data_IF_545671670059
#
_entry.id   IF_545671670059
#
_cell.length_a   1.000
_cell.length_b   1.000
_cell.length_c   1.000
_cell.angle_alpha   90.00
_cell.angle_beta   90.00
_cell.angle_gamma   90.00
#
_symmetry.space_group_name_H-M   'P 1'
#
loop_
_entity.id
_entity.type
_entity.pdbx_description
1 polymer ?
#
# COMPACT_ATOMS: atom_id res chain seq x y z
N UNK A 1 1.19 16.23 21.86
CA UNK A 1 2.73 17.05 21.72
C UNK A 1 2.90 18.56 22.59
N UNK A 2 3.30 18.37 23.02
CA UNK A 2 3.88 19.72 23.54
C UNK A 2 4.05 21.00 22.17
N UNK A 3 3.28 21.91 22.01
CA UNK A 3 3.10 22.69 20.48
C UNK A 3 4.01 24.02 20.95
N UNK A 4 5.04 23.62 21.67
CA UNK A 4 6.18 24.63 21.93
C UNK A 4 6.56 25.20 20.76
N UNK A 5 5.89 26.46 19.95
CA UNK A 5 5.79 27.07 19.04
C UNK A 5 5.25 27.11 17.88
N UNK A 6 4.46 26.29 17.40
CA UNK A 6 3.11 26.12 16.67
C UNK A 6 1.87 25.67 16.99
N UNK A 7 1.28 26.99 16.28
CA UNK A 7 -0.24 26.98 16.70
C UNK A 7 -1.02 25.69 16.19
N UNK A 8 -2.50 25.39 16.59
CA UNK A 8 -3.30 24.63 15.98
C UNK A 8 -3.24 24.58 14.74
N UNK A 9 -3.53 25.82 13.87
CA UNK A 9 -3.59 25.93 12.40
C UNK A 9 -2.16 25.38 11.19
N UNK A 10 -0.98 25.97 12.37
CA UNK A 10 0.10 25.44 11.81
C UNK A 10 0.28 23.81 11.78
N UNK A 11 0.03 23.28 12.83
CA UNK A 11 -0.31 21.81 12.84
C UNK A 11 -1.07 21.23 12.28
N UNK A 12 -2.50 21.77 11.94
CA UNK A 12 -3.15 20.92 10.52
C UNK A 12 -2.36 21.28 9.40
N UNK A 13 -2.18 22.37 8.86
CA UNK A 13 -1.28 22.52 7.97
C UNK A 13 -0.20 21.15 7.37
N UNK A 14 0.47 20.97 8.70
CA UNK A 14 1.36 20.13 8.63
C UNK A 14 1.46 18.82 8.59
N UNK A 15 0.12 18.64 9.55
CA UNK A 15 -0.97 16.79 8.78
C UNK A 15 -1.26 16.31 7.64
N UNK A 16 -1.91 17.50 7.23
CA UNK A 16 -2.26 17.33 5.77
C UNK A 16 -1.53 17.25 4.67
N UNK A 17 -0.38 18.40 4.83
CA UNK A 17 0.34 18.57 3.68
C UNK A 17 2.06 17.41 3.97
N UNK A 18 2.13 16.66 4.82
CA UNK A 18 3.42 15.74 5.39
C UNK A 18 2.67 14.45 5.88
N UNK A 19 2.25 14.67 6.60
CA UNK A 19 1.20 13.13 7.21
C UNK A 19 -0.06 12.72 6.40
N UNK A 20 -0.64 12.87 5.79
CA UNK A 20 -1.80 12.47 5.67
C UNK A 20 -1.10 12.28 4.16
N UNK A 21 -0.37 12.30 3.87
CA UNK A 21 0.20 11.81 1.72
C UNK A 21 0.93 10.60 2.14
N UNK A 22 1.73 10.45 3.31
CA UNK A 22 2.71 9.33 3.72
C UNK A 22 1.70 8.40 3.93
N UNK A 23 0.25 8.21 4.08
CA UNK A 23 -0.70 7.52 4.80
C UNK A 23 -0.83 7.55 6.05
N UNK A 24 -0.03 8.63 7.19
CA UNK A 24 0.16 8.00 8.76
C UNK A 24 -0.62 9.79 9.15
N UNK A 25 -0.04 10.00 10.65
CA UNK A 25 -0.15 10.63 11.59
C UNK A 25 1.43 11.60 11.99
N UNK A 26 1.27 13.35 11.67
CA UNK A 26 2.66 13.55 12.28
C UNK A 26 2.75 13.47 13.68
N UNK A 27 2.50 12.20 14.52
CA UNK A 27 3.02 11.39 15.56
C UNK A 27 3.64 10.19 15.37
N UNK A 28 3.28 9.77 13.89
CA UNK A 28 3.89 8.78 14.16
C UNK A 28 5.05 8.47 12.66
N UNK A 29 4.91 10.06 11.90
CA UNK A 29 6.05 10.43 10.57
C UNK A 29 7.12 10.10 11.63
N UNK A 30 8.33 9.40 10.86
CA UNK A 30 9.58 9.46 11.51
C UNK A 30 10.42 11.30 10.58
N UNK A 31 10.93 12.03 10.73
CA UNK A 31 11.20 12.91 10.21
C UNK A 31 12.56 12.54 9.50
N UNK A 32 13.40 12.41 10.56
CA UNK A 32 14.82 11.83 9.87
C UNK A 32 14.63 10.69 8.74
N UNK A 33 13.44 9.78 9.03
CA UNK A 33 13.00 9.00 8.13
C UNK A 33 12.40 9.40 6.65
N UNK A 34 11.78 10.45 7.13
CA UNK A 34 11.45 11.03 5.74
C UNK A 34 12.26 11.45 4.71
N UNK A 35 13.47 12.34 5.77
CA UNK A 35 13.78 13.37 4.66
C UNK A 35 14.67 12.03 3.90
N UNK A 36 15.34 11.05 4.41
CA UNK A 36 15.94 9.85 3.89
C UNK A 36 15.34 9.35 2.62
N UNK A 37 14.01 8.97 3.04
CA UNK A 37 13.12 8.81 1.97
C UNK A 37 13.15 9.76 0.70
N UNK A 38 12.42 10.88 1.05
CA UNK A 38 12.78 11.35 -0.01
C UNK A 38 14.09 11.81 -0.83
N UNK A 39 15.38 11.94 0.11
CA UNK A 39 16.54 11.67 -1.07
C UNK A 39 16.22 10.91 -2.13
N UNK A 40 15.63 9.98 -1.66
CA UNK A 40 16.29 8.92 -2.42
C UNK A 40 15.01 9.02 -4.01
N UNK A 41 14.02 9.76 -3.74
CA UNK A 41 13.08 10.48 -5.14
C UNK A 41 13.52 10.51 -5.75
N UNK A 42 13.61 9.48 -7.57
CA UNK A 42 13.91 9.86 -8.90
C UNK A 42 12.73 10.43 -9.48
N UNK A 43 11.64 10.25 -9.11
CA UNK A 43 10.36 10.12 -9.93
C UNK A 43 9.79 11.65 -10.27
N UNK A 44 10.21 12.27 -10.13
CA UNK A 44 9.90 13.59 -10.64
C UNK A 44 8.45 14.00 -10.28
N UNK A 45 7.91 15.00 -10.11
CA UNK A 45 6.61 15.85 -9.80
C UNK A 45 5.23 15.42 -10.15
N UNK A 46 5.40 14.90 -11.79
CA UNK A 46 4.37 14.74 -12.50
C UNK A 46 3.49 13.77 -12.63
N UNK A 47 2.41 14.12 -11.61
CA UNK A 47 0.95 13.39 -11.33
C UNK A 47 0.62 13.19 -12.94
N UNK A 48 0.64 11.63 -13.31
CA UNK A 48 -0.11 11.10 -14.20
C UNK A 48 -1.55 10.01 -13.59
N UNK A 49 -2.60 10.52 -14.36
CA UNK A 49 -4.04 9.48 -14.36
C UNK A 49 -3.86 8.83 -15.66
N UNK A 50 -4.29 7.71 -15.27
CA UNK A 50 -4.58 6.62 -16.69
C UNK A 50 -6.57 6.89 -17.21
N UNK A 51 -6.41 6.26 -18.10
CA UNK A 51 -7.50 6.60 -18.67
C UNK A 51 -8.38 5.33 -18.66
N UNK A 52 -7.87 4.52 -17.57
CA UNK A 52 -8.52 2.96 -16.99
C UNK A 52 -8.09 2.62 -16.03
N UNK A 53 -8.83 1.43 -15.49
CA UNK A 53 -8.52 1.17 -14.08
C UNK A 53 -7.25 0.70 -14.30
N UNK A 54 -6.23 0.81 -13.10
CA UNK A 54 -4.84 0.01 -12.85
C UNK A 54 -5.21 -1.74 -13.20
N UNK A 55 -6.34 -2.17 -12.54
CA UNK A 55 -6.73 -3.52 -12.86
C UNK A 55 -6.36 -3.74 -14.71
N UNK A 56 -6.13 -3.12 -15.63
CA UNK A 56 -5.49 -3.44 -16.69
C UNK A 56 -4.07 -3.60 -16.58
N UNK A 57 -3.35 -2.87 -16.10
CA UNK A 57 -2.01 -3.82 -15.93
C UNK A 57 -1.51 -4.56 -15.04
N UNK A 58 -2.40 -4.65 -14.18
CA UNK A 58 -2.43 -6.03 -13.35
C UNK A 58 -2.45 -6.95 -14.08
N UNK A 59 -3.62 -7.27 -14.64
CA UNK A 59 -4.20 -8.45 -16.50
C UNK A 59 -3.10 -8.24 -17.02
N UNK A 60 -2.45 -7.20 -17.43
CA UNK A 60 -1.74 -7.57 -18.62
C UNK A 60 -0.58 -8.43 -18.20
N UNK A 61 0.15 -8.22 -17.00
CA UNK A 61 1.02 -8.56 -16.38
C UNK A 61 1.14 -10.08 -16.35
N UNK A 62 -0.06 -10.21 -15.36
CA UNK A 62 -0.62 -11.63 -15.15
C UNK A 62 -0.83 -12.71 -16.52
N UNK A 63 -0.95 -12.13 -17.49
CA UNK A 63 -0.89 -13.12 -18.86
C UNK A 63 0.51 -13.77 -19.12
N UNK A 64 -0.19 -15.66 -18.99
CA UNK A 64 0.75 -16.53 -18.95
C UNK A 64 1.31 -17.18 -17.49
N UNK A 65 0.31 -16.33 -16.68
CA UNK A 65 0.73 -16.39 -14.95
C UNK A 65 -0.27 -17.53 -14.76
N UNK A 66 0.38 -19.07 -14.11
CA UNK A 66 -0.51 -19.83 -13.50
C UNK A 66 -1.32 -18.82 -11.84
N UNK A 67 -2.19 -18.23 -12.22
CA UNK A 67 -2.48 -17.65 -11.34
C UNK A 67 -3.83 -18.74 -10.47
N UNK A 68 -3.44 -18.67 -8.79
CA UNK A 68 -4.36 -19.62 -7.92
C UNK A 68 -5.09 -18.44 -7.33
N UNK A 69 -6.71 -17.97 -7.11
CA UNK A 69 -7.38 -17.37 -6.70
C UNK A 69 -8.43 -17.94 -5.54
N UNK A 70 -8.99 -17.45 -4.28
CA UNK A 70 -9.26 -18.45 -3.31
C UNK A 70 -8.46 -19.40 -2.40
N UNK A 71 -7.00 -19.01 -2.94
CA UNK A 71 -5.64 -20.08 -2.43
C UNK A 71 -5.43 -18.85 -1.21
N UNK A 72 -5.54 -18.82 0.34
CA UNK A 72 -5.33 -18.21 1.20
C UNK A 72 -4.00 -19.07 1.54
N UNK A 73 -2.99 -18.67 1.69
CA UNK A 73 -1.86 -19.10 2.32
C UNK A 73 -1.93 -19.33 3.67
N UNK A 74 -1.60 -19.77 4.59
CA UNK A 74 -1.34 -19.99 6.42
C UNK A 74 -0.81 -20.48 6.81
N UNK A 75 0.99 -21.77 5.69
CA UNK A 75 1.80 -21.78 6.48
C UNK A 75 3.06 -21.90 5.57
N UNK A 76 4.48 -21.93 5.61
CA UNK A 76 5.19 -21.69 5.05
C UNK A 76 6.21 -22.37 5.60
N UNK A 77 6.63 -23.98 5.29
CA UNK A 77 7.83 -24.55 5.52
C UNK A 77 8.83 -24.83 4.77
N UNK A 78 9.90 -24.48 5.32
CA UNK A 78 11.33 -24.13 4.49
C UNK A 78 12.46 -24.38 5.26
N UNK A 79 13.36 -25.75 4.57
CA UNK A 79 14.59 -26.13 5.57
C UNK A 79 14.50 -27.44 6.00
N UNK A 80 15.15 -28.49 5.39
CA UNK A 80 15.47 -29.52 6.71
C UNK A 80 16.83 -29.58 6.86
N UNK A 81 17.54 -30.21 7.63
CA UNK A 81 18.79 -30.24 7.97
C UNK A 81 19.55 -31.22 6.93
N UNK A 82 20.85 -30.98 7.00
CA UNK A 82 21.55 -32.23 5.53
C UNK A 82 21.28 -32.58 4.54
N UNK A 83 20.12 -32.17 4.17
CA UNK A 83 19.65 -32.50 2.74
C UNK A 83 19.49 -31.71 1.54
N UNK A 84 20.08 -31.50 0.62
CA UNK A 84 19.96 -30.61 -0.13
C UNK A 84 19.01 -30.17 -1.32
N UNK A 85 18.20 -31.11 -0.80
CA UNK A 85 16.41 -31.32 -1.60
C UNK A 85 14.99 -31.26 -0.75
N UNK A 86 15.79 -30.70 0.77
CA UNK A 86 14.22 -30.10 1.45
C UNK A 86 14.21 -29.03 0.73
N UNK A 87 12.80 -29.03 -0.22
CA UNK A 87 12.38 -27.59 -0.85
C UNK A 87 11.60 -27.08 0.14
N UNK A 88 10.20 -26.27 -0.03
CA UNK A 88 9.54 -25.15 0.23
C UNK A 88 8.40 -26.57 0.39
N UNK A 89 7.39 -26.06 1.16
CA UNK A 89 5.87 -26.66 1.24
C UNK A 89 4.93 -25.16 1.42
N UNK A 90 4.01 -24.91 0.75
CA UNK A 90 2.88 -23.64 1.21
C UNK A 90 1.81 -24.37 1.34
N UNK A 91 1.35 -23.96 2.12
CA UNK A 91 -0.02 -24.45 2.88
C UNK A 91 -1.15 -23.63 2.96
N UNK A 92 -2.64 -23.83 2.26
CA UNK A 92 -3.56 -22.73 2.40
C UNK A 92 -4.44 -23.16 3.48
N UNK A 93 -5.44 -22.28 3.90
CA UNK A 93 -6.18 -22.02 5.18
C UNK A 93 -6.98 -23.23 5.40
N UNK A 94 -7.28 -24.09 3.58
CA UNK A 94 -8.40 -25.17 3.78
C UNK A 94 -7.48 -26.44 3.53
N UNK A 95 -5.95 -26.60 4.12
CA UNK A 95 -5.05 -27.61 3.85
C UNK A 95 -4.17 -28.17 2.30
N UNK A 96 -5.08 -27.64 1.38
CA UNK A 96 -4.22 -27.78 0.01
C UNK A 96 -2.33 -27.26 0.25
N UNK A 97 -2.22 -28.09 -0.75
CA UNK A 97 -0.34 -27.92 -0.70
C UNK A 97 0.30 -28.09 -1.49
N UNK A 98 1.24 -26.72 -1.78
CA UNK A 98 2.01 -26.83 -2.95
C UNK A 98 3.46 -27.25 -2.57
N UNK A 99 4.32 -27.83 -3.57
CA UNK A 99 5.89 -27.89 -2.94
C UNK A 99 6.67 -27.18 -4.34
N UNK A 100 7.51 -26.34 -3.80
CA UNK A 100 7.68 -25.85 -4.69
C UNK A 100 9.67 -25.33 -4.40
N UNK A 101 11.15 -25.52 -4.68
CA UNK A 101 12.21 -25.00 -4.59
C UNK A 101 12.32 -23.47 -3.96
N UNK A 102 11.46 -22.68 -3.95
CA UNK A 102 11.65 -21.50 -3.71
C UNK A 102 10.47 -21.16 -3.69
N UNK A 103 9.65 -19.72 -2.63
CA UNK A 103 8.78 -19.08 -2.64
C UNK A 103 9.50 -17.61 -2.56
N UNK A 104 8.29 -16.90 -3.13
CA UNK A 104 8.07 -15.94 -3.26
C UNK A 104 7.32 -14.87 -2.49
N UNK A 105 7.71 -14.49 -1.16
CA UNK A 105 6.52 -13.38 -0.25
C UNK A 105 6.33 -11.97 -0.69
N UNK A 106 4.77 -11.64 -0.98
CA UNK A 106 4.99 -10.60 -1.48
C UNK A 106 3.84 -9.70 -0.61
N UNK A 107 3.43 -10.62 0.14
CA UNK A 107 1.93 -10.15 0.88
C UNK A 107 2.26 -8.58 1.59
N UNK A 108 1.41 -7.72 2.03
CA UNK A 108 1.53 -6.56 2.73
C UNK A 108 2.30 -6.84 4.37
N UNK A 109 2.59 -6.01 4.78
CA UNK A 109 3.54 -6.17 6.07
C UNK A 109 2.46 -6.25 7.18
N UNK A 110 1.84 -5.88 7.13
CA UNK A 110 0.13 -5.82 8.31
C UNK A 110 -0.09 -7.19 8.05
N UNK A 111 0.43 -8.11 6.97
CA UNK A 111 0.03 -9.52 6.92
C UNK A 111 0.75 -10.54 7.76
N UNK A 112 1.80 -10.10 7.59
CA UNK A 112 3.06 -11.04 8.36
C UNK A 112 2.94 -10.17 10.06
N UNK A 113 2.80 -9.30 10.00
CA UNK A 113 2.79 -8.44 11.68
C UNK A 113 1.43 -8.89 12.64
N UNK A 114 0.78 -9.20 11.69
CA UNK A 114 -0.52 -9.89 12.46
C UNK A 114 -0.62 -11.62 12.27
N UNK A 115 0.84 -12.34 12.23
CA UNK A 115 0.90 -13.80 11.96
C UNK A 115 0.05 -14.61 11.09
N UNK A 116 -1.04 -14.15 10.43
CA UNK A 116 -1.37 -14.58 9.27
C UNK A 116 -1.15 -15.96 8.46
N UNK A 117 0.43 -16.24 8.46
CA UNK A 117 1.27 -17.18 7.62
C UNK A 117 2.53 -17.13 8.45
N UNK A 118 2.28 -18.76 9.35
CA UNK A 118 3.04 -19.32 9.96
C UNK A 118 4.63 -19.77 9.40
N UNK A 119 5.69 -19.64 9.73
CA UNK A 119 7.01 -20.10 9.47
C UNK A 119 7.73 -21.07 9.48
N UNK A 120 8.17 -22.06 9.21
CA UNK A 120 8.88 -23.29 10.14
C UNK A 120 10.08 -23.45 9.11
N UNK A 121 11.33 -23.56 10.08
CA UNK A 121 11.43 -22.58 10.92
C UNK A 121 10.86 -21.28 11.25
N UNK A 122 11.20 -20.68 12.59
CA UNK A 122 10.74 -19.38 12.53
C UNK A 122 11.58 -17.78 11.62
N UNK A 123 10.86 -17.16 10.99
CA UNK A 123 11.99 -15.91 10.79
C UNK A 123 12.85 -15.58 11.63
N UNK A 124 14.09 -14.93 10.88
CA UNK A 124 15.20 -14.73 11.70
C UNK A 124 14.87 -13.59 12.58
N UNK A 125 15.46 -13.06 13.54
CA UNK A 125 15.49 -12.36 14.82
C UNK A 125 14.98 -10.48 14.19
N UNK A 126 16.09 -10.24 13.07
CA UNK A 126 16.47 -8.97 12.57
C UNK A 126 15.29 -8.56 11.30
N UNK A 127 14.57 -10.06 10.46
CA UNK A 127 13.48 -9.78 10.60
C UNK A 127 12.20 -9.18 10.96
N UNK A 128 11.98 -10.62 12.24
CA UNK A 128 11.11 -10.22 13.09
C UNK A 128 11.44 -9.01 13.80
N UNK A 129 12.21 -8.07 13.82
CA UNK A 129 12.43 -6.88 14.38
C UNK A 129 12.00 -5.43 13.77
N UNK A 130 12.20 -5.84 12.43
CA UNK A 130 12.37 -4.50 11.52
C UNK A 130 10.45 -4.70 11.14
N UNK A 131 10.11 -5.74 11.25
CA UNK A 131 8.58 -6.11 10.65
C UNK A 131 8.04 -5.40 12.19
N UNK A 132 8.46 -5.25 13.28
CA UNK A 132 7.24 -4.85 14.41
C UNK A 132 7.97 -2.75 14.62
N UNK A 133 8.74 -2.42 13.35
CA UNK A 133 8.92 -0.96 13.77
C UNK A 133 8.85 -0.53 12.19
N UNK A 134 8.85 -1.00 10.99
CA UNK A 134 8.08 -0.68 9.63
C UNK A 134 6.83 -0.77 9.72
N UNK A 135 5.91 0.39 9.73
CA UNK A 135 4.54 0.72 9.82
C UNK A 135 3.92 0.74 8.79
N UNK A 136 2.81 0.60 8.17
CA UNK A 136 1.92 0.30 7.84
C UNK A 136 0.31 1.63 7.69
N UNK A 137 0.20 2.54 7.44
CA UNK A 137 -1.16 3.46 8.27
C UNK A 137 -2.32 3.05 7.25
N UNK A 138 -3.31 3.63 7.60
CA UNK A 138 -4.76 3.27 6.94
C UNK A 138 -5.25 4.60 6.05
N UNK A 139 -5.88 4.38 4.93
CA UNK A 139 -6.46 5.32 4.05
C UNK A 139 -7.82 4.88 4.25
N UNK A 140 -8.79 5.59 3.82
CA UNK A 140 -9.70 5.90 3.85
C UNK A 140 -9.94 6.97 2.76
N UNK A 141 -11.12 6.34 1.40
CA UNK A 141 -11.08 7.08 -0.05
C UNK A 141 -12.96 7.21 0.30
N UNK A 142 -13.41 8.62 -0.09
CA UNK A 142 -14.51 9.37 -0.33
C UNK A 142 -14.66 9.50 -1.27
N UNK A 143 -15.02 8.41 -2.47
CA UNK A 143 -15.32 9.14 -3.67
C UNK A 143 -16.79 9.13 -4.05
N UNK A 144 -16.84 10.71 -4.70
CA UNK A 144 -18.17 11.05 -4.81
C UNK A 144 -18.06 11.29 -6.61
N UNK A 145 -19.76 10.92 -7.20
CA UNK A 145 -20.09 11.56 -8.25
C UNK A 145 -21.27 12.41 -8.51
N UNK A 146 -21.15 12.94 -9.24
CA UNK A 146 -22.36 14.57 -9.45
C UNK A 146 -22.67 14.47 -10.34
N UNK A 147 -23.97 15.50 -10.98
CA UNK A 147 -24.75 15.61 -11.91
C UNK A 147 -24.21 16.45 -13.05
N UNK A 148 -23.60 17.70 -11.86
CA UNK A 148 -23.19 19.01 -12.29
C UNK A 148 -22.33 19.14 -12.13
N UNK A 149 -20.98 20.11 -12.34
CA UNK A 149 -19.59 20.54 -11.80
C UNK A 149 -19.98 21.72 -10.98
N UNK A 150 -19.40 21.90 -9.94
CA UNK A 150 -20.01 23.01 -9.06
C UNK A 150 -18.65 23.96 -8.88
N UNK A 151 -17.19 23.47 -8.81
CA UNK A 151 -15.67 23.80 -9.11
C UNK A 151 -15.32 24.71 -10.36
N UNK A 152 -14.34 24.55 -10.43
CA UNK A 152 -13.67 25.42 -11.85
C UNK A 152 -13.24 24.58 -12.23
N UNK A 153 -12.53 24.74 -13.51
CA UNK A 153 -12.49 23.64 -14.48
C UNK A 153 -10.99 23.11 -14.24
N UNK A 154 -10.24 23.97 -14.16
CA UNK A 154 -8.82 24.13 -13.60
C UNK A 154 -8.46 23.85 -12.79
N UNK A 155 -9.43 22.95 -11.76
CA UNK A 155 -9.71 23.33 -10.03
C UNK A 155 -9.04 21.29 -10.27
N UNK A 156 -8.12 21.03 -9.92
CA UNK A 156 -8.04 19.23 -9.78
C UNK A 156 -7.56 19.00 -8.23
N UNK A 157 -7.07 19.91 -7.17
CA UNK A 157 -6.32 19.56 -6.15
C UNK A 157 -6.69 20.62 -4.86
N UNK A 158 -7.14 20.20 -3.74
CA UNK A 158 -7.81 21.22 -2.60
C UNK A 158 -7.35 20.26 -1.27
N UNK A 159 -6.53 21.20 -0.56
CA UNK A 159 -5.70 20.85 0.91
C UNK A 159 -6.89 21.40 1.78
N UNK A 160 -7.76 20.80 2.56
CA UNK A 160 -8.53 21.52 3.80
C UNK A 160 -7.94 21.18 5.05
N UNK A 161 -7.14 22.45 5.63
CA UNK A 161 -6.45 21.58 6.64
C UNK A 161 -7.31 21.53 8.19
N UNK A 162 -7.36 20.39 8.85
CA UNK A 162 -8.04 20.47 9.80
C UNK A 162 -9.69 19.55 9.40
N UNK A 163 -9.73 20.08 8.55
CA UNK A 163 -11.46 19.53 7.43
C UNK A 163 -11.48 17.91 8.03
N UNK A 164 -12.42 17.16 7.72
CA UNK A 164 -13.30 16.23 7.39
C UNK A 164 -12.35 15.46 6.14
N UNK A 165 -12.14 15.48 5.08
CA UNK A 165 -11.27 14.94 4.40
C UNK A 165 -10.44 15.95 4.59
N UNK A 166 -8.35 16.01 4.98
CA UNK A 166 -7.57 17.02 4.64
C UNK A 166 -7.24 17.64 3.22
N UNK A 167 -7.51 16.69 2.24
CA UNK A 167 -6.92 16.66 0.97
C UNK A 167 -8.11 16.21 0.21
N UNK A 168 -8.76 16.66 -0.88
CA UNK A 168 -9.83 15.89 -2.22
C UNK A 168 -8.98 16.71 -3.62
N UNK A 169 -9.20 15.27 -4.22
CA UNK A 169 -8.79 15.59 -5.85
C UNK A 169 -10.16 15.38 -7.09
N UNK A 170 -10.19 16.74 -7.85
CA UNK A 170 -11.33 16.17 -8.76
C UNK A 170 -10.83 15.59 -9.95
N UNK A 171 -11.58 14.73 -10.58
CA UNK A 171 -11.33 13.45 -11.32
C UNK A 171 -12.27 14.08 -12.26
N UNK A 172 -11.39 14.07 -13.77
CA UNK A 172 -12.32 13.92 -14.88
C UNK A 172 -11.76 12.37 -15.89
N UNK A 173 -12.77 11.22 -15.12
CA UNK A 173 -12.89 10.18 -16.28
C UNK A 173 -13.31 9.78 -17.30
N UNK A 174 -12.52 9.63 -18.79
CA UNK A 174 -13.34 9.48 -19.57
C UNK A 174 -14.33 8.46 -19.44
N UNK A 175 -15.70 8.60 -19.86
CA UNK A 175 -16.90 7.58 -20.27
C UNK A 175 -16.37 6.03 -20.10
N UNK A 176 -16.34 5.18 -19.73
CA UNK A 176 -16.29 3.60 -19.77
C UNK A 176 -17.05 3.09 -20.70
N UNK A 177 -18.06 3.81 -21.16
CA UNK A 177 -19.24 3.26 -22.26
C UNK A 177 -19.33 4.38 -23.46
N UNK A 178 -19.39 3.89 -24.31
CA UNK A 178 -19.95 5.32 -25.62
C UNK A 178 -21.37 5.88 -25.23
N UNK A 179 -21.22 7.14 -25.31
CA UNK A 179 -22.83 7.72 -25.06
C UNK A 179 -22.73 8.03 -23.15
N UNK A 180 -22.23 7.16 -22.58
CA UNK A 180 -22.34 8.21 -21.23
C UNK A 180 -21.94 9.08 -20.95
N UNK A 181 -22.39 10.22 -20.54
CA UNK A 181 -21.89 11.59 -19.85
C UNK A 181 -20.35 11.02 -19.01
N UNK A 182 -19.38 11.84 -18.98
CA UNK A 182 -18.54 12.18 -18.34
C UNK A 182 -19.57 12.50 -16.61
N UNK A 183 -18.86 11.33 -15.97
CA UNK A 183 -19.66 11.91 -14.58
C UNK A 183 -18.40 12.83 -13.98
N UNK A 184 -18.90 13.95 -13.37
CA UNK A 184 -17.90 14.58 -12.25
C UNK A 184 -17.77 13.83 -11.10
N UNK A 185 -16.68 13.29 -10.85
CA UNK A 185 -16.10 13.23 -9.56
C UNK A 185 -15.63 13.55 -8.44
N UNK A 186 -15.34 13.75 -7.18
CA UNK A 186 -14.76 14.28 -6.46
C UNK A 186 -13.72 12.80 -5.10
N UNK A 187 -12.96 12.82 -5.09
CA UNK A 187 -12.19 11.79 -3.93
C UNK A 187 -11.70 12.31 -2.64
N UNK A 188 -12.04 12.60 -1.45
CA UNK A 188 -11.72 12.70 -0.55
C UNK A 188 -10.59 11.72 0.16
N UNK A 189 -9.45 12.13 0.33
CA UNK A 189 -8.23 11.31 0.80
C UNK A 189 -8.03 11.75 2.21
N UNK A 190 -8.37 10.32 3.05
CA UNK A 190 -8.29 10.90 4.41
C UNK A 190 -6.94 9.84 4.57
N UNK A 191 -6.23 9.94 5.84
CA UNK A 191 -5.20 9.02 5.84
C UNK A 191 -4.66 9.19 7.68
N UNK A 192 -3.87 8.35 8.05
CA UNK A 192 -3.65 8.18 9.66
C UNK A 192 -4.59 7.86 10.28
N UNK A 193 -4.38 8.82 11.51
CA UNK A 193 -5.48 8.36 13.08
C UNK A 193 -7.02 8.86 12.33
N UNK A 194 -6.96 9.64 11.25
CA UNK A 194 -8.00 10.56 11.06
C UNK A 194 -8.77 9.21 10.32
N UNK A 195 -7.82 8.39 8.70
CA UNK A 195 -8.69 6.97 8.46
C UNK A 195 -9.30 6.65 9.31
N UNK A 196 -8.68 6.05 10.58
CA UNK A 196 -9.10 5.46 11.86
C UNK A 196 -10.68 5.61 12.57
N UNK A 197 -10.79 6.98 12.54
CA UNK A 197 -11.77 7.64 13.15
C UNK A 197 -13.14 7.67 11.64
N UNK A 198 -12.83 7.81 10.49
CA UNK A 198 -13.93 7.77 9.72
C UNK A 198 -13.54 6.41 9.27
N UNK A 199 -12.83 5.61 9.43
CA UNK A 199 -13.89 3.85 9.98
C UNK A 199 -14.57 3.77 10.58
N UNK A 200 -14.00 4.07 12.30
CA UNK A 200 -14.82 3.83 12.94
C UNK A 200 -16.56 4.25 12.70
N UNK A 201 -16.60 5.66 11.66
CA UNK A 201 -18.13 5.99 12.06
C UNK A 201 -18.77 5.22 10.72
N UNK A 202 -17.97 4.48 9.98
CA UNK A 202 -19.11 3.82 8.82
C UNK A 202 -19.16 4.88 7.46
N UNK A 203 -19.46 3.84 6.52
CA UNK A 203 -19.62 4.20 5.00
C UNK A 203 -20.64 5.83 4.80
N UNK A 204 -21.57 5.37 5.60
CA UNK A 204 -22.68 6.35 5.20
C UNK A 204 -22.63 7.67 5.90
N UNK A 205 -22.06 7.72 7.03
CA UNK A 205 -21.68 9.22 7.81
C UNK A 205 -20.41 9.70 7.21
N UNK A 206 -19.75 8.57 6.63
CA UNK A 206 -18.21 9.40 6.25
C UNK A 206 -18.47 10.49 4.66
N UNK A 207 -19.66 9.68 4.37
CA UNK A 207 -20.38 10.12 2.61
C UNK A 207 -20.88 11.53 3.03
N UNK A 208 -21.85 11.59 4.21
CA UNK A 208 -22.14 12.63 4.27
C UNK A 208 -21.60 14.11 4.92
N UNK A 209 -20.65 13.62 5.72
CA UNK A 209 -19.11 14.43 6.42
C UNK A 209 -18.79 15.26 5.14
N UNK A 210 -18.41 14.20 4.13
CA UNK A 210 -17.20 14.99 3.03
C UNK A 210 -18.24 15.74 2.04
N UNK A 211 -19.79 15.09 1.86
CA UNK A 211 -21.05 16.15 1.32
C UNK A 211 -20.95 17.40 1.90
N UNK A 212 -21.04 17.30 3.22
CA UNK A 212 -20.92 18.59 4.15
C UNK A 212 -19.85 19.74 3.97
N UNK A 213 -18.76 18.82 3.91
CA UNK A 213 -17.22 19.65 3.67
C UNK A 213 -17.26 20.12 2.46
N UNK A 214 -17.48 19.95 1.24
CA UNK A 214 -17.65 20.11 -0.19
C UNK A 214 -19.33 21.15 -0.22
N UNK A 215 -20.13 20.90 0.28
CA UNK A 215 -20.84 22.60 0.40
C UNK A 215 -20.40 23.66 1.18
N UNK A 216 -19.61 23.44 2.46
CA UNK A 216 -19.03 24.19 2.68
C UNK A 216 -18.23 24.86 2.28
N UNK A 217 -17.61 24.33 1.46
CA UNK A 217 -16.02 24.98 0.28
C UNK A 217 -16.76 25.47 -1.27
N UNK A 218 -17.89 24.79 -1.64
CA UNK A 218 -18.24 25.73 -2.94
C UNK A 218 -19.77 26.26 -2.93
N UNK A 219 -19.81 25.95 -1.71
CA UNK A 219 -21.83 27.10 -1.36
C UNK A 219 -21.72 28.49 -1.62
N UNK A 220 -22.74 28.86 -2.03
CA UNK A 220 -22.90 30.22 -2.69
C UNK A 220 -24.21 30.95 -2.20
N UNK A 221 -24.37 31.67 -1.63
CA UNK A 221 -25.55 32.45 -1.19
C UNK A 221 -26.56 32.34 -2.43
N UNK A 222 -26.38 31.61 -3.62
CA UNK A 222 -27.49 31.65 -4.58
C UNK A 222 -27.36 30.07 -4.49
N UNK A 223 -26.38 28.93 -4.62
CA UNK A 223 -26.43 27.53 -4.28
C UNK A 223 -25.44 27.01 -3.23
N UNK A 224 -26.64 27.06 -2.11
CA UNK A 224 -25.36 27.09 -0.53
C UNK A 224 -25.41 25.25 -0.35
N UNK A 225 -25.57 24.51 -1.71
CA UNK A 225 -25.85 22.86 -1.35
C UNK A 225 -25.01 22.55 -2.73
N UNK A 226 -24.48 22.55 -3.44
CA UNK A 226 -23.86 22.32 -4.97
C UNK A 226 -23.74 21.18 -4.69
N UNK A 227 -22.99 20.07 -4.00
CA UNK A 227 -22.96 19.03 -3.41
C UNK A 227 -23.80 18.17 -3.37
N UNK A 228 -24.55 18.34 -2.47
CA UNK A 228 -25.21 17.59 -1.50
C UNK A 228 -26.19 17.78 -2.76
N UNK A 229 -27.21 18.45 -3.65
CA UNK A 229 -27.76 18.75 -4.40
C UNK A 229 -27.57 18.16 -5.40
N UNK A 230 -26.26 17.49 -5.71
CA UNK A 230 -26.18 17.42 -7.28
C UNK A 230 -25.06 15.68 -7.43
N UNK A 231 -25.24 15.10 -6.22
CA UNK A 231 -24.39 13.76 -5.77
C UNK A 231 -25.27 12.95 -6.35
N UNK A 232 -24.89 11.99 -7.17
CA UNK A 232 -25.68 10.41 -8.14
C UNK A 232 -25.22 9.47 -7.42
N UNK A 233 -24.06 9.40 -6.85
CA UNK A 233 -23.37 7.86 -6.32
C UNK A 233 -22.16 8.51 -5.26
N UNK A 234 -22.07 7.72 -4.22
CA UNK A 234 -20.96 7.73 -3.80
C UNK A 234 -20.41 6.53 -3.17
N UNK A 235 -19.00 6.51 -2.80
CA UNK A 235 -18.42 5.14 -2.73
C UNK A 235 -17.33 5.25 -1.35
N UNK A 236 -16.98 4.34 -0.22
CA UNK A 236 -16.01 4.52 0.30
C UNK A 236 -15.11 3.35 0.57
N UNK A 237 -13.82 3.79 0.29
CA UNK A 237 -13.12 2.58 0.33
C UNK A 237 -12.43 2.69 1.55
N UNK A 238 -11.85 1.67 2.33
CA UNK A 238 -11.19 1.54 3.62
C UNK A 238 -10.72 0.58 3.51
N UNK A 239 -9.12 0.93 3.20
CA UNK A 239 -8.43 -0.72 3.05
C UNK A 239 -7.75 -1.15 4.40
N UNK A 240 -7.97 -0.72 5.56
CA UNK A 240 -8.13 -1.27 6.92
C UNK A 240 -9.11 -2.81 6.98
N UNK A 241 -10.08 -2.64 6.33
CA UNK A 241 -10.91 -3.58 6.30
C UNK A 241 -10.87 -4.61 5.32
N UNK A 242 -9.84 -4.40 4.17
CA UNK A 242 -9.74 -5.29 3.72
C UNK A 242 -8.73 -6.61 3.46
N UNK A 243 -9.83 -7.95 3.95
CA UNK A 243 -9.02 -8.83 5.09
C UNK A 243 -7.31 -9.41 4.35
N UNK A 244 -7.21 -9.00 3.28
CA UNK A 244 -5.46 -9.51 2.85
C UNK A 244 -4.91 -8.26 2.63
N UNK A 245 -5.15 -7.09 3.02
CA UNK A 245 -4.32 -5.86 3.31
C UNK A 245 -4.33 -5.12 4.28
N UNK A 246 -5.16 -4.53 5.33
CA UNK A 246 -5.51 -4.39 6.24
C UNK A 246 -4.84 -3.41 6.74
N UNK A 247 -4.63 -1.85 5.84
CA UNK A 247 -3.96 -0.97 5.98
C UNK A 247 -3.63 -0.52 4.51
N UNK A 248 -3.14 0.75 4.25
CA UNK A 248 -2.74 1.33 2.64
C UNK A 248 -1.38 0.78 2.18
N UNK A 249 -0.56 1.53 2.82
CA UNK A 249 0.73 1.38 2.51
C UNK A 249 1.96 1.70 3.52
N UNK A 250 2.70 1.11 3.40
CA UNK A 250 4.17 1.80 4.54
C UNK A 250 4.46 2.93 4.80
N UNK A 251 5.17 3.33 5.70
CA UNK A 251 5.68 4.99 5.75
C UNK A 251 7.04 5.06 6.58
N UNK A 252 7.83 6.25 6.67
CA UNK A 252 8.84 5.93 7.01
C UNK A 252 8.17 6.90 8.58
N UNK A 253 8.11 5.53 9.21
CA UNK A 253 7.85 5.37 10.74
C UNK A 253 8.88 5.71 11.58
N UNK A 254 8.67 6.59 12.92
CA UNK A 254 9.21 7.03 14.09
C UNK A 254 9.60 6.05 14.55
N UNK A 255 11.10 6.04 14.60
CA UNK A 255 11.45 4.46 15.26
C UNK A 255 11.94 3.70 14.57
N UNK A 256 12.03 3.48 13.50
CA UNK A 256 12.24 2.75 12.01
C UNK A 256 13.93 3.06 12.05
N UNK A 257 14.96 1.77 12.40
CA UNK A 257 16.33 1.84 11.76
C UNK A 257 16.55 1.69 10.10
N UNK A 258 17.63 2.53 10.10
CA UNK A 258 18.27 2.35 8.71
C UNK A 258 18.73 0.70 8.16
N UNK A 259 18.40 0.18 7.61
CA UNK A 259 18.49 -1.18 7.06
C UNK A 259 17.26 -2.00 7.00
N UNK A 260 16.40 -1.70 8.06
CA UNK A 260 14.62 -2.34 8.19
C UNK A 260 14.19 -2.95 7.63
N UNK A 261 14.16 -2.08 5.89
CA UNK A 261 13.85 -2.39 4.71
C UNK A 261 14.35 -3.11 4.07
N UNK A 262 15.63 -3.65 4.10
CA UNK A 262 16.78 -4.34 3.84
C UNK A 262 16.29 -5.74 4.59
N UNK A 263 16.52 -5.74 5.80
CA UNK A 263 16.45 -6.62 6.89
C UNK A 263 14.99 -7.12 6.22
N UNK A 264 13.74 -6.65 5.55
CA UNK A 264 12.41 -7.20 5.06
C UNK A 264 13.07 -8.07 4.08
N UNK A 265 13.51 -7.60 3.14
CA UNK A 265 13.64 -7.43 1.85
C UNK A 265 14.44 -9.08 1.88
N UNK A 266 15.43 -8.93 2.82
CA UNK A 266 16.62 -10.03 2.88
C UNK A 266 15.74 -11.40 2.48
N UNK A 267 16.76 -12.66 1.72
CA UNK A 267 16.03 -14.01 1.67
C UNK A 267 16.52 -14.84 3.05
N UNK A 268 15.70 -15.58 3.23
CA UNK A 268 15.86 -17.31 4.00
C UNK A 268 16.32 -17.84 3.66
N UNK A 269 17.96 -18.57 4.16
CA UNK A 269 17.83 -19.78 3.97
C UNK A 269 17.86 -20.27 2.19
N UNK A 270 18.05 -19.34 1.40
CA UNK A 270 18.42 -19.45 0.14
C UNK A 270 16.81 -20.37 -0.80
N UNK A 271 15.63 -19.89 0.29
CA UNK A 271 14.51 -20.47 -0.53
C UNK A 271 12.99 -19.60 -0.28
N UNK A 272 13.17 -19.27 0.53
CA UNK A 272 11.94 -17.65 1.32
C UNK A 272 12.57 -16.61 0.91
N UNK A 273 12.06 -15.65 -0.25
CA UNK A 273 12.52 -14.37 -0.97
C UNK A 273 11.30 -13.49 -0.93
N UNK A 274 11.43 -11.76 -0.51
CA UNK A 274 10.37 -11.02 -0.07
C UNK A 274 10.55 -9.86 -1.36
N UNK A 275 9.08 -9.49 -1.31
CA UNK A 275 9.21 -8.21 -2.57
C UNK A 275 7.74 -7.81 -1.77
N UNK A 276 7.67 -6.58 -2.44
CA UNK A 276 6.53 -5.44 -2.21
C UNK A 276 7.43 -4.50 -1.64
N UNK A 277 6.37 -3.59 -1.42
CA UNK A 277 6.52 -1.57 -1.25
C UNK A 277 6.98 -1.76 -0.03
N UNK A 278 6.76 -2.60 1.01
CA UNK A 278 7.60 -2.47 1.99
C UNK A 278 8.96 -2.91 1.97
N UNK A 279 9.05 -3.54 1.06
CA UNK A 279 10.90 -4.16 1.04
C UNK A 279 11.67 -3.15 0.11
N UNK A 280 11.50 -1.96 -0.47
CA UNK A 280 11.89 -0.87 -0.83
C UNK A 280 12.67 0.02 -0.16
N UNK A 281 13.86 -0.15 -0.32
CA UNK A 281 15.22 0.80 0.61
C UNK A 281 15.66 2.24 0.38
N UNK A 282 15.13 2.40 -0.46
CA UNK A 282 15.37 3.77 -1.12
C UNK A 282 14.42 4.74 -0.93
N UNK A 283 13.05 4.35 -1.12
CA UNK A 283 11.61 5.23 -1.28
C UNK A 283 10.81 4.75 -0.55
N UNK A 284 9.72 5.28 -0.10
CA UNK A 284 8.40 4.85 -0.47
C UNK A 284 7.69 5.01 -1.67
N UNK A 285 7.80 3.85 -2.67
CA UNK A 285 7.08 3.68 -3.56
C UNK A 285 6.10 2.75 -3.91
N UNK A 286 4.84 3.41 -3.71
CA UNK A 286 3.31 2.61 -3.97
C UNK A 286 3.82 0.99 -4.87
N UNK A 287 3.51 1.50 -5.95
CA UNK A 287 3.31 0.63 -7.56
C UNK A 287 4.95 0.58 -8.29
N UNK A 288 5.41 1.63 -8.75
CA UNK A 288 6.83 1.05 -9.09
C UNK A 288 7.84 0.20 -7.89
N UNK A 289 7.59 0.95 -6.72
CA UNK A 289 8.32 0.22 -5.36
C UNK A 289 8.22 -1.17 -5.51
N UNK A 290 7.05 -1.81 -5.91
CA UNK A 290 6.52 -3.25 -5.91
C UNK A 290 7.21 -3.86 -6.83
N UNK A 291 7.15 -3.13 -7.94
CA UNK A 291 7.86 -3.95 -9.19
C UNK A 291 9.25 -4.14 -9.03
N UNK A 292 9.98 -2.65 -9.01
CA UNK A 292 11.24 -2.61 -8.29
C UNK A 292 11.98 -4.07 -7.51
N UNK A 293 11.04 -4.00 -6.39
CA UNK A 293 11.80 -5.19 -5.51
C UNK A 293 11.35 -6.59 -5.90
N UNK A 294 9.93 -6.67 -7.01
CA UNK A 294 10.03 -8.35 -7.52
C UNK A 294 10.59 -8.04 -8.80
N UNK A 295 11.53 -7.38 -9.59
CA UNK A 295 12.74 -7.61 -10.20
C UNK A 295 14.19 -8.08 -9.48
N UNK A 296 14.44 -6.94 -8.29
CA UNK A 296 15.46 -7.60 -7.24
C UNK A 296 14.88 -8.82 -6.63
N UNK A 297 13.76 -9.61 -6.51
CA UNK A 297 13.91 -10.74 -5.56
C UNK A 297 13.90 -11.88 -6.79
N UNK A 298 13.22 -11.68 -8.05
CA UNK A 298 13.55 -12.63 -9.24
C UNK A 298 15.34 -13.08 -9.16
N UNK A 299 15.77 -12.03 -9.55
CA UNK A 299 17.26 -11.92 -9.61
C UNK A 299 17.88 -13.04 -8.34
N UNK A 300 17.29 -12.72 -7.12
CA UNK A 300 17.82 -13.49 -6.00
C UNK A 300 17.44 -14.99 -6.17
N UNK A 301 16.37 -15.09 -6.47
CA UNK A 301 15.61 -16.40 -7.28
C UNK A 301 16.55 -17.10 -8.34
N UNK A 302 16.95 -16.52 -9.48
CA UNK A 302 17.65 -17.00 -10.18
C UNK A 302 18.90 -17.32 -9.55
N UNK A 303 19.05 -17.17 -8.80
CA UNK A 303 20.97 -16.59 -8.08
C UNK A 303 20.60 -18.20 -7.18
N UNK A 304 19.87 -18.22 -6.42
CA UNK A 304 19.90 -19.15 -5.53
C UNK A 304 19.78 -20.43 -6.31
N UNK A 305 18.93 -20.79 -7.34
CA UNK A 305 18.66 -21.59 -8.50
C UNK A 305 20.04 -22.11 -8.88
N UNK A 306 20.77 -20.99 -9.58
CA UNK A 306 21.81 -21.23 -10.30
C UNK A 306 23.03 -22.07 -9.15
N UNK A 307 22.82 -21.47 -8.24
CA UNK A 307 23.84 -22.05 -7.13
C UNK A 307 23.54 -23.32 -6.91
N UNK A 308 21.89 -23.71 -6.27
CA UNK A 308 21.84 -25.25 -6.54
C UNK A 308 22.01 -26.11 -7.18
N UNK A 309 22.08 -25.80 -8.62
CA UNK A 309 22.14 -26.34 -9.60
C UNK A 309 23.79 -26.89 -10.00
N UNK A 310 24.73 -26.18 -9.60
CA UNK A 310 25.87 -25.85 -9.30
C UNK A 310 26.54 -26.84 -8.50
N UNK A 311 26.00 -26.88 -6.96
CA UNK A 311 26.51 -27.63 -5.70
C UNK A 311 25.97 -29.18 -6.40
N UNK A 312 24.63 -29.20 -6.93
CA UNK A 312 24.74 -30.72 -7.23
C UNK A 312 25.10 -31.39 -8.44
N UNK A 313 25.60 -30.96 -9.18
CA UNK A 313 26.61 -30.93 -10.22
C UNK A 313 28.13 -31.33 -9.55
N UNK A 314 28.44 -30.49 -8.21
CA UNK A 314 30.13 -31.20 -7.80
C UNK A 314 29.75 -32.05 -7.19
N UNK A 315 28.35 -32.22 -6.46
CA UNK A 315 28.01 -33.63 -5.59
C UNK A 315 28.01 -34.72 -6.09
N UNK A 316 28.00 -34.75 -7.40
CA UNK A 316 27.23 -36.08 -8.01
C UNK A 316 28.69 -36.16 -9.18
N UNK A 317 30.07 -35.28 -9.11
CA UNK A 317 31.14 -35.57 -9.59
C UNK A 317 32.17 -36.02 -8.48
N UNK A 318 31.75 -35.64 -7.22
CA UNK A 318 32.40 -36.30 -6.05
C UNK A 318 32.44 -37.75 -5.77
N UNK A 319 31.16 -38.45 -6.11
CA UNK A 319 30.91 -39.84 -5.78
C UNK A 319 31.44 -40.54 -7.20
N UNK A 320 31.86 -40.29 -8.64
CA UNK A 320 32.54 -40.94 -9.34
C UNK A 320 34.08 -41.05 -8.73
#
# INVERSE_FOLDING_TARGET
MATKGCTNRQMAVAEACYANDFGCSLRQLGLREMIEENRGWDSGETYLLMDRSMGAVINHLARGANVKTSWVVSSIAYGGGARPDAGVRVCSADGRVVRCGAVLVTVPVTILQQGAITFSPPLPAAKTAALSRVRMGNVVKVVLSFSRRFWKEDMYDVVCPGAFAPEFWMLKYPPTKPGAGTPYCVVGFIAGERADQVSAMGPEAAQRHFLEQLDEVFGSPSDPRPASSSVVKGHVIDWSKEPYIRGAYSYPSLGAELGDRAALASPVSGRVFFAGEATNEAVNPCIQGAMQTAERAAAQIRAAVDAAAAAAAKSALSKL
#
